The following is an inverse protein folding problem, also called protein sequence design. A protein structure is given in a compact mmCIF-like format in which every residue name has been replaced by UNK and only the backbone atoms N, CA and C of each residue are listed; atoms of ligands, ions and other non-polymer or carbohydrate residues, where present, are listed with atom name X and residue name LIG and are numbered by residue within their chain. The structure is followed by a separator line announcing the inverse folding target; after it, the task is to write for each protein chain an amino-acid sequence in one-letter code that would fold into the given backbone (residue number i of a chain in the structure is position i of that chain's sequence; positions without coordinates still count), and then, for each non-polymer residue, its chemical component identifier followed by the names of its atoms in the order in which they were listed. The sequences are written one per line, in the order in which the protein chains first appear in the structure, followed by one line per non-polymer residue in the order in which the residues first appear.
data_IF_542119313135
#
_entry.id   IF_542119313135
#
_cell.length_a   1.000
_cell.length_b   1.000
_cell.length_c   1.000
_cell.angle_alpha   90.00
_cell.angle_beta   90.00
_cell.angle_gamma   90.00
#
_symmetry.space_group_name_H-M   'P 1'
#
loop_
_entity.id
_entity.type
_entity.pdbx_description
1 polymer ?
#
# COMPACT_ATOMS: atom_id res chain seq x y z
N UNK A 1 -3.20 36.26 20.85
CA UNK A 1 -2.85 35.67 20.02
C UNK A 1 -2.40 34.03 20.91
N UNK A 2 -3.33 33.30 20.49
CA UNK A 2 -3.50 32.26 21.35
C UNK A 2 -2.75 31.23 20.50
N UNK A 3 -1.76 31.23 19.64
CA UNK A 3 -1.36 29.91 19.41
C UNK A 3 -1.20 28.57 19.94
N UNK A 4 -1.81 27.42 19.14
CA UNK A 4 -1.90 26.51 19.44
C UNK A 4 -0.52 25.75 19.33
N UNK A 5 0.03 25.17 20.97
CA UNK A 5 1.01 24.23 20.53
C UNK A 5 0.66 22.81 20.00
N UNK A 6 0.42 22.49 19.09
CA UNK A 6 0.13 21.10 18.66
C UNK A 6 1.53 20.73 19.03
N UNK A 7 2.22 19.66 19.98
CA UNK A 7 2.87 18.23 20.04
C UNK A 7 2.37 17.74 18.99
N UNK A 8 3.63 17.39 17.79
CA UNK A 8 3.58 16.35 17.12
C UNK A 8 4.37 15.43 18.03
N UNK A 9 3.77 14.50 18.85
CA UNK A 9 4.57 13.19 18.95
C UNK A 9 5.32 12.87 17.66
N UNK A 10 6.77 12.66 17.91
CA UNK A 10 7.15 12.03 16.89
C UNK A 10 6.87 10.23 16.83
N UNK A 11 5.31 10.06 16.33
CA UNK A 11 5.09 8.69 15.94
C UNK A 11 6.27 8.39 15.53
N UNK A 12 7.59 8.37 15.12
CA UNK A 12 8.14 7.54 14.78
C UNK A 12 8.03 5.96 14.36
N UNK A 13 7.56 5.29 13.65
CA UNK A 13 7.39 3.88 13.07
C UNK A 13 8.89 3.18 14.31
N UNK A 14 8.60 2.97 14.91
CA UNK A 14 9.55 2.27 16.02
C UNK A 14 9.57 0.79 15.96
N UNK A 15 8.65 0.18 14.96
CA UNK A 15 8.59 -0.82 14.13
C UNK A 15 9.35 -1.10 12.35
N UNK A 16 10.26 -1.68 12.35
CA UNK A 16 11.24 -2.17 11.61
C UNK A 16 10.52 -2.52 10.49
N UNK A 17 10.57 -1.55 9.56
CA UNK A 17 9.29 -1.13 7.88
C UNK A 17 10.62 -2.33 7.38
N UNK A 18 9.80 -3.65 6.21
CA UNK A 18 10.06 -4.18 5.64
C UNK A 18 10.69 -3.02 4.22
N UNK A 19 11.98 -4.26 3.73
CA UNK A 19 12.87 -3.83 2.40
C UNK A 19 11.90 -3.99 0.99
N UNK A 20 12.07 -3.16 0.34
CA UNK A 20 11.04 -3.19 -1.12
C UNK A 20 11.75 -4.64 -1.42
N UNK A 21 12.19 -5.46 -1.43
CA UNK A 21 12.74 -6.79 -1.31
C UNK A 21 12.37 -8.16 -0.85
N UNK A 22 12.37 -7.59 0.77
CA UNK A 22 11.25 -8.17 1.59
C UNK A 22 9.44 -8.03 1.37
N UNK A 23 9.53 -6.96 0.58
CA UNK A 23 7.99 -6.58 0.35
C UNK A 23 7.77 -7.60 -1.04
N UNK A 24 8.81 -7.20 -1.78
CA UNK A 24 8.59 -7.97 -3.18
C UNK A 24 8.16 -9.84 -2.67
N UNK A 25 9.46 -10.31 -1.89
CA UNK A 25 8.80 -11.62 -1.29
C UNK A 25 7.66 -12.16 -0.99
N UNK A 26 6.94 -11.22 -0.17
CA UNK A 26 5.65 -10.95 0.68
C UNK A 26 4.50 -11.00 -0.65
N UNK A 27 4.63 -10.64 -1.10
CA UNK A 27 4.26 -10.02 -2.62
C UNK A 27 3.68 -11.63 -3.53
N UNK A 28 4.97 -12.16 -3.32
CA UNK A 28 5.28 -13.91 -4.00
C UNK A 28 4.94 -14.67 -3.53
N UNK A 29 4.98 -14.67 -1.62
CA UNK A 29 4.12 -15.76 -0.83
C UNK A 29 2.76 -15.13 -1.24
N UNK A 30 2.01 -14.46 -1.42
CA UNK A 30 0.55 -13.91 -1.63
C UNK A 30 0.37 -14.32 -2.66
N UNK A 31 0.94 -14.27 -3.84
CA UNK A 31 0.16 -13.96 -5.24
C UNK A 31 -0.97 -14.96 -5.62
N UNK A 32 -1.17 -16.21 -4.89
CA UNK A 32 -2.53 -16.98 -4.80
C UNK A 32 -3.19 -16.14 -4.53
N UNK A 33 -3.14 -15.13 -4.01
CA UNK A 33 -4.34 -14.46 -3.60
C UNK A 33 -4.72 -12.77 -4.65
N UNK A 34 -4.16 -13.12 -5.47
CA UNK A 34 -3.98 -11.84 -6.42
C UNK A 34 -5.05 -12.35 -7.77
N UNK A 35 -6.53 -11.99 -7.87
CA UNK A 35 -7.26 -12.35 -8.97
C UNK A 35 -6.82 -10.93 -10.09
N UNK A 36 -6.35 -11.12 -11.49
CA UNK A 36 -5.90 -10.07 -12.27
C UNK A 36 -7.10 -10.36 -13.13
N UNK A 37 -8.45 -11.20 -12.98
CA UNK A 37 -9.39 -11.32 -14.11
C UNK A 37 -9.00 -12.06 -15.28
N UNK A 38 -8.31 -12.84 -15.16
CA UNK A 38 -7.61 -13.87 -16.34
C UNK A 38 -6.26 -13.79 -17.07
N UNK A 39 -5.91 -12.31 -16.55
CA UNK A 39 -4.20 -12.02 -16.68
C UNK A 39 -3.53 -13.19 -16.38
N UNK A 40 -2.52 -13.57 -17.00
CA UNK A 40 -1.37 -14.89 -16.62
C UNK A 40 -0.42 -14.15 -15.87
N UNK A 41 0.00 -12.95 -16.29
CA UNK A 41 0.62 -12.29 -15.79
C UNK A 41 0.71 -11.00 -15.81
N UNK A 42 1.50 -10.11 -14.65
CA UNK A 42 1.19 -8.95 -14.33
C UNK A 42 2.53 -8.09 -13.98
N UNK A 43 3.36 -7.44 -14.85
CA UNK A 43 4.20 -7.02 -14.74
C UNK A 43 4.37 -5.30 -14.11
N UNK A 44 5.41 -5.73 -12.78
CA UNK A 44 5.24 -4.41 -12.29
C UNK A 44 6.73 -3.75 -12.79
N UNK A 45 6.75 -2.52 -12.89
CA UNK A 45 7.90 -1.74 -13.02
C UNK A 45 8.63 -0.85 -11.94
N UNK A 46 7.53 -0.43 -11.46
CA UNK A 46 7.76 0.56 -9.86
C UNK A 46 7.78 -0.11 -9.03
N UNK A 47 8.04 0.22 -7.65
CA UNK A 47 7.94 0.11 -6.17
C UNK A 47 8.29 1.44 -5.52
N UNK A 48 6.93 2.14 -4.75
CA UNK A 48 7.11 3.37 -4.22
C UNK A 48 6.71 2.87 -2.74
N UNK A 49 6.82 3.43 -1.62
CA UNK A 49 6.90 3.87 -0.23
C UNK A 49 5.71 4.57 -0.91
N UNK A 50 4.35 4.45 0.06
CA UNK A 50 3.11 5.38 -0.18
C UNK A 50 2.72 5.24 0.94
N UNK A 51 1.86 6.35 1.58
CA UNK A 51 1.18 5.91 3.32
C UNK A 51 0.00 6.33 2.56
N UNK A 52 -1.19 4.91 2.99
CA UNK A 52 -2.63 4.62 3.06
C UNK A 52 -2.97 5.39 3.98
N UNK A 53 -4.83 5.51 4.02
CA UNK A 53 -5.04 5.79 5.08
C UNK A 53 -6.70 5.15 5.44
N UNK A 54 -6.66 4.04 5.95
CA UNK A 54 -7.36 2.93 6.24
C UNK A 54 -8.12 3.31 7.88
N UNK A 55 -9.52 2.59 7.39
CA UNK A 55 -11.04 3.09 8.26
C UNK A 55 -10.64 1.45 9.17
N UNK A 56 -9.97 1.27 10.40
CA UNK A 56 -10.25 0.10 10.70
C UNK A 56 -11.79 -0.41 11.66
N UNK A 57 -12.58 -1.86 11.40
CA UNK A 57 -13.45 -1.96 11.92
C UNK A 57 -14.33 -1.53 13.20
N UNK A 58 -13.16 -0.79 13.61
CA UNK A 58 -13.49 -0.48 15.13
C UNK A 58 -14.29 1.69 15.08
N UNK A 59 -14.00 1.76 13.65
CA UNK A 59 -13.95 3.24 13.41
C UNK A 59 -12.64 3.86 13.27
N UNK A 60 -11.85 3.60 13.79
CA UNK A 60 -10.38 4.57 13.70
C UNK A 60 -10.02 4.74 12.72
N UNK A 61 -9.17 5.90 12.70
CA UNK A 61 -8.79 6.02 11.18
C UNK A 61 -7.18 5.79 10.82
N UNK A 62 -6.52 4.84 10.06
CA UNK A 62 -5.37 4.92 10.84
C UNK A 62 -4.25 5.40 9.86
N UNK A 63 -3.20 5.76 9.58
CA UNK A 63 -2.56 5.88 8.40
C UNK A 63 -0.96 4.73 8.42
N UNK A 64 -1.27 3.87 7.38
CA UNK A 64 -0.42 2.50 7.00
C UNK A 64 0.78 2.98 6.30
N UNK A 65 2.11 2.83 6.16
CA UNK A 65 3.04 2.55 5.31
C UNK A 65 2.61 1.64 4.45
N UNK A 66 2.90 1.65 2.99
CA UNK A 66 2.36 0.61 1.90
C UNK A 66 3.04 0.94 0.98
N UNK A 67 4.41 -0.30 0.80
CA UNK A 67 5.00 -1.45 -0.86
C UNK A 67 4.26 -1.09 -1.40
N UNK A 68 3.46 0.27 -1.98
CA UNK A 68 2.99 0.17 -4.01
C UNK A 68 3.68 -0.50 -4.84
N UNK A 69 3.02 -1.68 -5.46
CA UNK A 69 3.47 -2.00 -6.61
C UNK A 69 2.82 -1.47 -7.69
N UNK A 70 3.19 -1.04 -8.99
CA UNK A 70 2.69 -0.50 -9.59
C UNK A 70 3.11 -0.76 -11.25
N UNK A 71 1.40 -1.89 -11.19
CA UNK A 71 1.62 -2.56 -12.30
C UNK A 71 1.35 -1.79 -13.71
N UNK A 72 1.87 -2.32 -15.29
CA UNK A 72 2.08 -2.03 -16.28
C UNK A 72 3.93 -0.70 -16.80
N UNK A 73 3.73 -1.66 -18.22
CA UNK A 73 4.91 -1.55 -18.52
C UNK A 73 5.14 0.01 -18.93
N UNK A 74 4.48 0.68 -19.16
CA UNK A 74 4.42 2.49 -19.52
C UNK A 74 3.85 3.28 -18.38
N UNK A 75 3.82 4.68 -18.85
CA UNK A 75 3.15 5.22 -17.66
C UNK A 75 1.75 5.29 -18.17
N UNK A 76 1.13 5.47 -19.10
CA UNK A 76 -0.21 5.23 -19.55
C UNK A 76 -0.89 3.77 -18.97
N UNK A 77 -0.46 2.78 -18.75
CA UNK A 77 -1.21 1.97 -18.38
C UNK A 77 -1.10 1.43 -16.53
N UNK A 78 0.22 2.61 -16.44
CA UNK A 78 0.64 2.50 -14.74
C UNK A 78 -1.02 3.70 -14.09
N UNK A 79 -1.10 4.57 -14.92
CA UNK A 79 -2.07 5.38 -14.80
C UNK A 79 -3.40 4.83 -15.22
N UNK A 80 -3.81 4.06 -16.31
CA UNK A 80 -4.73 3.24 -16.19
C UNK A 80 -5.33 2.17 -14.65
N UNK A 81 -4.39 2.03 -14.65
CA UNK A 81 -4.06 0.66 -13.12
C UNK A 81 -4.55 1.72 -11.65
N UNK A 82 -4.12 2.93 -11.75
CA UNK A 82 -4.11 3.93 -10.43
C UNK A 82 -5.07 3.56 -9.87
N UNK A 83 -6.24 2.90 -10.08
CA UNK A 83 -7.30 3.36 -8.90
C UNK A 83 -7.24 1.85 -8.31
N UNK A 84 -6.47 0.62 -8.53
CA UNK A 84 -6.12 -0.21 -7.60
C UNK A 84 -5.16 -0.38 -6.93
N UNK A 85 -4.72 -0.35 -6.09
CA UNK A 85 -3.80 -0.61 -4.88
C UNK A 85 -3.84 -1.29 -4.84
N UNK A 86 -2.26 -2.03 -5.08
CA UNK A 86 -1.76 -3.42 -5.01
C UNK A 86 -0.45 -3.04 -4.14
N UNK A 87 -0.34 -3.65 -3.42
CA UNK A 87 0.51 -3.06 -2.10
C UNK A 87 0.44 -3.87 -0.97
N UNK A 88 2.03 -3.82 -0.16
CA UNK A 88 2.01 -4.38 1.15
C UNK A 88 2.58 -3.76 1.90
N UNK A 89 1.56 -4.30 3.51
CA UNK A 89 1.75 -3.09 4.55
C UNK A 89 3.33 -3.52 5.17
N UNK A 90 4.03 -2.38 4.71
CA UNK A 90 5.42 -2.28 4.82
C UNK A 90 5.78 -2.49 6.65
N UNK A 91 4.68 -2.55 7.22
CA UNK A 91 5.28 -3.60 8.60
C UNK A 91 4.35 -4.61 9.07
N UNK A 92 3.30 -4.88 8.24
CA UNK A 92 2.85 -6.02 8.67
C UNK A 92 3.12 -7.56 7.87
N UNK A 93 3.78 -6.99 6.00
CA UNK A 93 3.43 -7.64 5.17
C UNK A 93 2.71 -8.36 5.11
N UNK A 94 1.00 -8.07 4.90
CA UNK A 94 -0.09 -7.76 4.84
C UNK A 94 -0.35 -7.42 3.43
N UNK A 95 -0.84 -8.69 2.00
CA UNK A 95 -1.13 -7.99 0.97
C UNK A 95 -2.73 -7.18 0.81
N UNK A 96 -2.63 -5.79 0.56
CA UNK A 96 -3.71 -5.02 0.25
C UNK A 96 -3.74 -4.93 -1.40
N UNK A 97 -4.80 -5.81 -1.61
CA UNK A 97 -5.52 -5.71 -2.91
C UNK A 97 -6.88 -5.00 -3.01
N UNK A 98 -7.12 -3.26 -3.40
CA UNK A 98 -7.99 -3.02 -3.08
C UNK A 98 -8.32 -1.68 -4.21
N UNK A 99 -9.69 -1.43 -4.66
CA UNK A 99 -10.21 -0.35 -5.12
C UNK A 99 -10.08 1.32 -4.03
N UNK A 100 -9.54 1.89 -4.55
CA UNK A 100 -9.45 3.39 -4.09
C UNK A 100 -10.93 4.54 -3.99
N UNK A 101 -11.00 4.45 -2.62
CA UNK A 101 -12.66 4.61 -2.52
C UNK A 101 -13.69 3.95 -2.18
N UNK A 102 -13.19 2.44 -2.62
CA UNK A 102 -14.17 1.55 -2.15
C UNK A 102 -14.89 1.48 -0.71
N UNK A 103 -15.25 2.24 0.02
CA UNK A 103 -16.03 2.22 1.04
C UNK A 103 -16.68 0.98 0.80
N UNK A 104 -16.89 0.04 1.90
CA UNK A 104 -17.68 -0.95 1.87
C UNK A 104 -18.64 -1.10 2.96
#
# INVERSE_FOLDING_TARGET
MTGSLFSVNETGLDQKMLSPEEAVGKLQEQAELLDFEGESHVTVTKIALEYVVVISPDGQILVKPLWRFLPGENEDERNFLRQNILGIDAVTGELIWEERGNTL
#
